data_IF_397211173153
#
_entry.id   IF_397211173153
#
_cell.length_a   1.000
_cell.length_b   1.000
_cell.length_c   1.000
_cell.angle_alpha   90.00
_cell.angle_beta   90.00
_cell.angle_gamma   90.00
#
_symmetry.space_group_name_H-M   'P 1'
#
loop_
_entity.id
_entity.type
_entity.pdbx_description
1 polymer ?
#
# COMPACT_ATOMS: atom_id res chain seq x y z
N UNK A 1 -4.79 20.27 16.94
CA UNK A 1 -5.62 20.93 16.03
C UNK A 1 -5.69 19.29 14.87
N UNK A 2 -6.36 19.27 14.40
CA UNK A 2 -6.70 18.27 12.63
C UNK A 2 -5.97 19.22 12.13
N UNK A 3 -5.36 18.75 11.06
CA UNK A 3 -4.39 19.37 9.76
C UNK A 3 -4.07 18.48 8.46
N UNK A 4 -4.60 18.60 7.77
CA UNK A 4 -4.49 18.22 6.04
C UNK A 4 -4.29 19.31 5.31
N UNK A 5 -3.40 19.23 4.47
CA UNK A 5 -3.28 19.66 3.14
C UNK A 5 -2.10 19.24 2.27
N UNK A 6 -2.17 19.82 1.40
CA UNK A 6 -0.95 19.57 0.39
C UNK A 6 -0.57 20.84 -0.57
N UNK A 7 0.60 21.02 -1.24
CA UNK A 7 1.09 22.23 -1.77
C UNK A 7 2.27 21.39 -2.94
N UNK A 8 2.26 22.41 -3.81
CA UNK A 8 3.33 22.42 -4.63
C UNK A 8 4.80 22.98 -4.45
N UNK A 9 5.82 22.74 -4.49
CA UNK A 9 6.96 23.41 -4.64
C UNK A 9 8.43 23.34 -5.20
N UNK A 10 9.09 24.37 -5.64
CA UNK A 10 10.23 23.72 -6.34
C UNK A 10 11.95 23.31 -5.66
N UNK A 11 12.44 22.36 -5.15
CA UNK A 11 13.66 22.39 -5.25
C UNK A 11 14.73 22.33 -5.97
N UNK A 12 15.85 23.26 -5.82
CA UNK A 12 16.87 23.83 -6.70
C UNK A 12 18.22 22.83 -5.80
N UNK A 13 18.51 22.03 -7.16
CA UNK A 13 20.01 21.48 -6.41
C UNK A 13 21.24 22.14 -7.17
N UNK A 14 20.78 23.02 -7.93
CA UNK A 14 22.13 24.15 -8.36
C UNK A 14 21.56 25.69 -8.93
N UNK A 15 22.69 25.88 -9.37
CA UNK A 15 22.13 27.62 -9.58
C UNK A 15 21.93 27.82 -11.00
N UNK A 16 22.15 26.51 -11.53
CA UNK A 16 22.07 26.59 -13.39
C UNK A 16 20.41 26.12 -13.82
N UNK A 17 20.24 26.95 -14.68
CA UNK A 17 18.72 26.74 -15.66
C UNK A 17 18.32 25.53 -15.82
N UNK A 18 17.38 24.66 -14.94
CA UNK A 18 16.98 23.36 -15.37
C UNK A 18 17.42 22.72 -14.38
N UNK A 19 18.51 22.88 -12.76
CA UNK A 19 18.53 22.26 -11.72
C UNK A 19 17.69 22.08 -10.51
N UNK A 20 16.29 22.35 -11.05
CA UNK A 20 15.42 22.54 -10.41
C UNK A 20 14.08 21.68 -10.44
N UNK A 21 13.89 20.51 -9.69
CA UNK A 21 12.61 19.79 -10.01
C UNK A 21 11.58 19.82 -9.10
N UNK A 22 10.71 19.85 -9.33
CA UNK A 22 8.98 20.00 -8.92
C UNK A 22 8.42 19.07 -8.10
N UNK A 23 8.12 19.32 -7.00
CA UNK A 23 7.47 18.39 -5.96
C UNK A 23 5.78 18.78 -5.33
N UNK A 24 5.41 17.58 -5.27
CA UNK A 24 4.36 17.87 -4.13
C UNK A 24 4.12 17.02 -3.08
N UNK A 25 3.81 17.96 -2.13
CA UNK A 25 4.20 17.71 -0.78
C UNK A 25 2.90 17.60 -0.29
N UNK A 26 2.56 17.31 1.26
CA UNK A 26 1.75 17.00 1.69
C UNK A 26 1.70 16.74 3.41
N UNK A 27 0.97 17.31 4.18
CA UNK A 27 1.33 16.84 5.47
C UNK A 27 -0.18 16.88 6.28
N UNK A 28 -0.24 16.01 7.14
CA UNK A 28 -1.47 15.65 7.58
C UNK A 28 -1.27 15.24 9.24
N UNK A 29 -1.80 15.71 10.26
CA UNK A 29 -1.84 15.81 11.45
C UNK A 29 -3.00 15.73 12.46
N UNK A 30 -3.26 14.68 13.32
CA UNK A 30 -4.69 14.67 14.06
C UNK A 30 -5.58 13.86 13.75
N UNK A 31 -7.10 14.06 13.77
CA UNK A 31 -7.40 12.78 13.70
C UNK A 31 -8.20 12.86 11.89
N UNK A 32 -8.26 11.42 12.14
CA UNK A 32 -8.95 11.24 10.12
C UNK A 32 -9.77 11.75 9.78
N UNK A 33 -11.19 11.58 10.91
CA UNK A 33 -11.97 11.96 10.16
C UNK A 33 -12.96 13.37 11.12
N UNK A 34 -13.76 13.87 11.05
CA UNK A 34 -14.43 15.09 11.93
C UNK A 34 -15.28 14.27 12.74
N UNK A 35 -15.21 14.80 13.94
CA UNK A 35 -16.28 13.95 15.04
C UNK A 35 -17.71 13.49 14.77
N UNK A 36 -18.09 12.16 14.47
CA UNK A 36 -18.72 11.49 13.92
C UNK A 36 -19.79 10.45 15.05
N UNK A 37 -20.74 10.54 14.99
CA UNK A 37 -21.82 8.96 15.59
C UNK A 37 -21.21 8.11 14.98
N UNK A 38 -21.48 7.82 13.55
CA UNK A 38 -21.29 6.92 13.08
C UNK A 38 -19.39 5.95 13.10
N UNK A 39 -18.70 7.03 13.12
CA UNK A 39 -17.17 6.38 12.93
C UNK A 39 -16.62 6.74 14.30
N UNK A 40 -15.76 5.67 14.79
CA UNK A 40 -15.05 5.85 15.85
C UNK A 40 -13.94 6.39 15.15
N UNK A 41 -13.37 7.60 16.19
CA UNK A 41 -12.06 8.64 16.13
C UNK A 41 -10.94 8.18 16.08
N UNK A 42 -10.03 8.08 15.36
CA UNK A 42 -8.37 7.49 15.36
C UNK A 42 -7.71 8.86 14.91
N UNK A 43 -6.43 8.48 15.38
CA UNK A 43 -5.48 9.59 14.79
C UNK A 43 -5.39 8.84 13.31
N UNK A 44 -4.70 9.59 12.73
CA UNK A 44 -3.58 9.52 11.61
C UNK A 44 -2.52 9.18 11.52
N UNK A 45 -2.54 7.91 10.99
CA UNK A 45 -1.36 7.10 11.24
C UNK A 45 -0.36 6.93 9.61
N UNK A 46 0.73 6.38 9.57
CA UNK A 46 1.41 6.37 7.97
C UNK A 46 0.48 5.63 6.79
N UNK A 47 -0.22 4.77 6.91
CA UNK A 47 -1.11 4.26 6.02
C UNK A 47 -1.85 4.98 5.64
N UNK A 48 -2.14 6.09 6.03
CA UNK A 48 -3.37 7.03 5.56
C UNK A 48 -2.41 7.95 4.47
N UNK A 49 -1.32 7.85 4.92
CA UNK A 49 -0.64 9.11 4.02
C UNK A 49 -0.27 8.39 3.36
N UNK A 50 0.25 6.76 3.03
CA UNK A 50 0.22 5.91 2.25
C UNK A 50 -0.63 5.59 0.55
N UNK A 51 -1.61 5.53 1.62
CA UNK A 51 -3.38 5.65 0.83
C UNK A 51 -3.09 6.96 0.12
N UNK A 52 -3.10 7.94 0.79
CA UNK A 52 -3.27 9.44 -0.41
C UNK A 52 -2.25 9.22 -1.09
N UNK A 53 -0.89 9.04 -1.33
CA UNK A 53 0.59 9.12 -2.23
C UNK A 53 -0.40 7.77 -3.60
N UNK A 54 -0.78 6.70 -2.85
CA UNK A 54 -1.10 5.89 -4.06
C UNK A 54 -2.05 6.04 -5.12
N UNK A 55 -3.59 6.75 -4.25
CA UNK A 55 -4.55 7.31 -4.79
C UNK A 55 -4.24 8.44 -5.57
N UNK A 56 -3.15 9.69 -5.39
CA UNK A 56 -2.61 10.32 -6.01
C UNK A 56 -1.69 10.04 -7.18
N UNK A 57 -0.87 8.75 -7.26
CA UNK A 57 -0.62 8.08 -8.36
C UNK A 57 -1.04 7.77 -9.47
N UNK A 58 -2.50 6.60 -8.52
CA UNK A 58 -3.05 5.96 -9.45
C UNK A 58 -3.80 7.36 -10.73
N UNK A 59 -4.90 7.78 -10.06
CA UNK A 59 -5.47 9.05 -10.71
C UNK A 59 -4.74 9.80 -11.49
N UNK A 60 -3.11 9.76 -11.64
CA UNK A 60 -2.34 10.28 -12.34
C UNK A 60 -1.91 9.02 -13.65
N UNK A 61 -2.41 8.02 -13.57
CA UNK A 61 -2.22 6.83 -14.25
C UNK A 61 -1.37 5.34 -13.98
N UNK A 62 -0.46 5.59 -12.69
CA UNK A 62 -0.38 4.54 -12.47
C UNK A 62 -0.93 2.93 -11.97
N UNK A 63 -0.60 1.74 -12.06
CA UNK A 63 -1.19 1.23 -11.56
C UNK A 63 -1.03 0.77 -10.57
N UNK A 64 -1.80 0.32 -9.28
CA UNK A 64 -1.55 -0.30 -7.78
C UNK A 64 0.22 -1.68 -8.11
N UNK A 65 -0.39 -2.44 -9.11
CA UNK A 65 0.24 -3.77 -9.24
C UNK A 65 1.73 -2.93 -9.88
N UNK A 66 2.34 -1.97 -9.97
CA UNK A 66 3.41 -1.35 -10.83
C UNK A 66 3.98 -0.41 -9.12
N UNK A 67 3.57 -0.25 -8.34
CA UNK A 67 4.14 0.62 -7.19
C UNK A 67 4.87 -0.02 -6.13
N UNK A 68 5.93 -0.14 -6.59
CA UNK A 68 6.91 -0.95 -5.35
C UNK A 68 7.20 -0.01 -4.29
N UNK A 69 7.03 -0.59 -2.91
CA UNK A 69 7.65 0.08 -2.06
C UNK A 69 8.59 -0.36 -0.83
N UNK A 70 9.54 0.29 -0.66
CA UNK A 70 10.24 -0.39 0.65
C UNK A 70 10.67 1.06 2.13
N UNK A 71 11.56 0.88 2.46
CA UNK A 71 11.87 1.42 3.74
C UNK A 71 13.22 2.73 4.16
N UNK A 72 14.10 2.78 2.47
CA UNK A 72 15.19 3.33 2.71
C UNK A 72 13.97 5.12 2.41
N UNK A 73 14.40 5.39 3.63
CA UNK A 73 13.92 6.87 3.50
C UNK A 73 14.87 7.57 3.97
N UNK A 74 14.44 9.58 3.99
CA UNK A 74 15.39 10.24 4.08
C UNK A 74 15.53 10.57 6.17
N UNK A 75 16.26 10.74 6.30
CA UNK A 75 16.61 10.48 7.97
C UNK A 75 15.93 11.39 8.83
N UNK A 76 14.85 12.91 8.05
CA UNK A 76 13.84 13.54 8.27
C UNK A 76 12.75 12.84 8.43
N UNK A 77 12.45 11.42 8.28
CA UNK A 77 11.39 10.70 8.43
C UNK A 77 11.81 9.29 9.46
N UNK A 78 10.77 9.39 10.00
CA UNK A 78 10.95 8.45 10.77
C UNK A 78 11.14 6.39 10.63
N UNK A 79 12.32 5.84 10.95
CA UNK A 79 12.60 4.92 10.20
C UNK A 79 12.02 3.74 10.32
N UNK A 80 10.86 3.67 11.40
CA UNK A 80 10.12 2.81 11.46
C UNK A 80 8.74 2.77 10.98
N UNK A 81 8.31 4.18 10.50
CA UNK A 81 7.26 4.39 9.87
C UNK A 81 6.87 4.94 8.90
N UNK A 82 8.33 5.05 7.62
CA UNK A 82 8.12 5.40 6.25
C UNK A 82 8.10 4.71 5.62
N UNK A 83 7.92 5.08 3.83
CA UNK A 83 8.78 4.34 2.85
C UNK A 83 8.64 4.90 1.99
N UNK A 84 9.49 4.70 1.23
CA UNK A 84 10.08 5.34 -0.66
C UNK A 84 9.30 4.24 -1.59
N UNK A 85 8.66 4.94 -2.55
CA UNK A 85 7.71 4.27 -3.38
C UNK A 85 8.88 4.53 -4.79
N UNK A 86 8.68 3.59 -5.39
CA UNK A 86 9.01 3.57 -7.02
C UNK A 86 8.03 2.88 -7.90
N UNK A 87 8.09 3.15 -9.18
CA UNK A 87 7.28 2.65 -10.04
C UNK A 87 8.62 1.72 -11.36
N UNK A 88 8.95 1.52 -10.91
CA UNK A 88 10.02 0.19 -11.62
C UNK A 88 11.17 -0.24 -10.94
N UNK A 89 10.99 -1.93 -10.88
CA UNK A 89 12.13 -2.03 -10.11
C UNK A 89 13.99 -2.37 -10.96
N UNK A 90 13.53 -2.04 -12.33
CA UNK A 90 14.95 -1.45 -13.11
C UNK A 90 15.22 -0.48 -12.85
N UNK A 91 14.61 0.71 -12.40
CA UNK A 91 14.68 2.10 -11.90
C UNK A 91 15.04 2.78 -11.22
N UNK A 92 16.36 2.96 -10.52
CA UNK A 92 16.17 3.43 -8.90
C UNK A 92 15.52 5.19 -8.88
N UNK A 93 14.94 5.71 -9.89
CA UNK A 93 14.09 6.54 -10.01
C UNK A 93 13.02 6.31 -8.44
N UNK A 94 13.30 7.45 -7.32
CA UNK A 94 12.15 7.75 -6.55
C UNK A 94 10.71 8.66 -7.24
N UNK A 95 9.66 7.53 -6.79
CA UNK A 95 8.18 8.63 -7.27
C UNK A 95 7.90 9.70 -6.17
N UNK A 96 8.28 8.82 -5.20
CA UNK A 96 7.51 9.67 -3.99
C UNK A 96 8.15 9.09 -2.45
N UNK A 97 8.50 9.70 -1.42
CA UNK A 97 8.37 9.40 0.03
C UNK A 97 7.44 9.71 0.82
N UNK A 98 6.76 8.82 2.12
CA UNK A 98 5.93 8.99 2.88
C UNK A 98 6.22 8.69 3.94
N UNK A 99 5.63 9.27 5.23
CA UNK A 99 5.97 8.84 6.56
C UNK A 99 5.72 9.85 7.59
N UNK A 100 5.65 9.21 8.73
CA UNK A 100 6.23 9.88 9.82
C UNK A 100 6.98 10.76 10.15
N UNK A 101 6.88 12.33 9.98
CA UNK A 101 7.96 13.03 10.05
C UNK A 101 8.68 12.61 11.53
N UNK A 102 10.28 12.62 11.57
CA UNK A 102 11.25 12.22 12.72
C UNK A 102 11.17 13.15 13.89
N UNK A 103 10.42 12.65 14.96
CA UNK A 103 10.37 13.48 16.29
C UNK A 103 11.55 14.66 16.77
N UNK A 104 12.33 13.98 16.40
CA UNK A 104 13.90 15.41 16.70
C UNK A 104 13.45 16.36 15.13
N UNK A 105 13.24 16.40 14.17
CA UNK A 105 12.85 17.62 13.56
C UNK A 105 11.93 18.12 14.09
N UNK A 106 10.63 17.73 14.28
CA UNK A 106 9.29 17.97 14.96
C UNK A 106 10.02 19.18 16.23
N UNK A 107 11.15 18.63 16.96
CA UNK A 107 11.41 19.22 18.43
C UNK A 107 12.58 20.76 17.98
N UNK A 108 13.12 20.39 17.04
CA UNK A 108 14.35 21.49 16.21
C UNK A 108 13.23 22.26 15.29
N UNK A 109 11.93 21.99 14.99
CA UNK A 109 11.18 23.27 14.39
C UNK A 109 10.10 24.15 15.21
N UNK A 110 10.24 23.75 16.47
CA UNK A 110 9.11 23.78 17.54
C UNK A 110 7.72 23.58 17.19
N UNK A 111 7.36 22.68 16.26
CA UNK A 111 6.19 22.17 16.53
C UNK A 111 5.78 21.06 17.45
N UNK A 112 4.98 21.58 18.09
CA UNK A 112 4.19 20.51 19.17
C UNK A 112 2.89 19.35 18.98
N UNK A 113 3.40 18.62 18.42
CA UNK A 113 2.49 17.59 17.81
C UNK A 113 2.72 16.29 18.52
N UNK A 114 1.76 15.39 18.46
CA UNK A 114 2.11 13.52 18.80
C UNK A 114 2.89 12.95 17.89
N UNK A 115 1.90 13.38 16.52
CA UNK A 115 2.42 13.23 15.30
C UNK A 115 2.01 13.91 13.86
N UNK A 116 3.10 14.21 13.09
CA UNK A 116 2.86 14.68 11.78
C UNK A 116 2.98 13.76 10.82
N UNK A 117 2.08 13.58 10.00
CA UNK A 117 2.35 12.48 8.62
C UNK A 117 2.76 13.69 7.87
N UNK A 118 3.95 12.80 6.41
CA UNK A 118 4.07 13.79 6.03
C UNK A 118 4.68 12.75 3.85
N UNK A 119 4.09 13.42 2.94
CA UNK A 119 4.73 12.93 1.63
C UNK A 119 5.44 13.91 0.78
N UNK A 120 6.23 13.77 -0.17
CA UNK A 120 7.17 14.10 -1.10
C UNK A 120 6.44 13.19 -2.26
N UNK A 121 5.82 13.69 -3.10
CA UNK A 121 6.13 13.02 -4.86
C UNK A 121 6.67 14.21 -5.65
N UNK A 122 7.99 13.24 -6.21
CA UNK A 122 8.52 13.70 -7.09
C UNK A 122 8.03 13.64 -8.81
N UNK A 123 7.43 14.62 -8.48
CA UNK A 123 6.78 14.93 -10.76
C UNK A 123 7.73 14.83 -11.85
N UNK A 124 8.89 15.58 -11.53
CA UNK A 124 9.58 15.49 -12.63
C UNK A 124 10.01 13.50 -12.91
N UNK A 125 9.98 12.97 -11.54
CA UNK A 125 10.71 11.53 -12.19
C UNK A 125 9.21 10.82 -12.41
N UNK A 126 7.89 11.07 -12.58
CA UNK A 126 6.64 10.54 -13.50
C UNK A 126 6.90 11.00 -14.89
N UNK A 127 6.81 9.32 -14.91
CA UNK A 127 6.93 9.39 -16.77
C UNK A 127 5.50 9.96 -17.14
N UNK A 128 4.99 10.59 -18.28
CA UNK A 128 4.04 10.63 -18.48
C UNK A 128 3.32 9.57 -19.17
N UNK A 129 2.61 9.06 -18.58
CA UNK A 129 1.88 8.16 -18.60
C UNK A 129 0.67 8.52 -20.11
N UNK A 130 0.91 7.66 -21.34
CA UNK A 130 0.60 7.84 -22.59
C UNK A 130 -1.39 7.76 -22.41
N UNK A 131 -1.71 7.43 -20.99
CA UNK A 131 -3.11 7.77 -20.61
C UNK A 131 -3.55 9.33 -21.15
N UNK A 132 -3.92 9.51 -22.49
CA UNK A 132 -4.38 10.53 -23.07
C UNK A 132 -5.75 10.89 -21.48
N UNK A 133 -5.97 11.89 -21.25
CA UNK A 133 -7.46 12.38 -20.84
C UNK A 133 -8.49 12.20 -21.19
N UNK A 134 -8.25 11.77 -22.40
CA UNK A 134 -9.61 10.50 -23.14
C UNK A 134 -9.73 9.36 -22.82
N UNK A 135 -9.00 8.45 -22.02
CA UNK A 135 -9.18 7.02 -21.16
C UNK A 135 -10.08 7.56 -20.14
N UNK A 136 -11.37 7.18 -21.38
CA UNK A 136 -12.87 6.68 -20.28
C UNK A 136 -12.69 5.62 -19.33
N UNK A 137 -12.82 5.77 -18.16
CA UNK A 137 -12.75 4.90 -17.05
C UNK A 137 -13.30 3.67 -17.95
N UNK A 138 -12.90 2.34 -17.63
CA UNK A 138 -13.22 1.08 -18.20
C UNK A 138 -14.93 1.02 -17.45
N UNK A 139 -15.73 0.39 -18.30
CA UNK A 139 -17.56 0.18 -17.79
C UNK A 139 -16.71 -0.93 -17.24
N UNK A 140 -17.30 -0.95 -15.91
CA UNK A 140 -17.37 -1.27 -14.53
C UNK A 140 -18.25 -2.66 -15.02
N UNK A 141 -17.75 -3.86 -14.98
CA UNK A 141 -18.36 -5.34 -15.45
C UNK A 141 -18.96 -6.10 -14.09
N UNK A 142 -20.06 -5.65 -13.67
CA UNK A 142 -20.51 -6.43 -11.84
C UNK A 142 -20.75 -7.66 -12.65
N UNK A 143 -20.02 -9.05 -12.15
CA UNK A 143 -20.87 -10.24 -12.14
C UNK A 143 -21.49 -10.50 -11.45
N UNK A 144 -22.88 -11.17 -12.19
CA UNK A 144 -23.84 -11.78 -11.90
C UNK A 144 -23.49 -12.87 -10.96
N UNK A 145 -22.62 -13.08 -10.96
CA UNK A 145 -22.77 -14.75 -10.18
C UNK A 145 -21.92 -14.10 -8.79
N UNK A 146 -22.73 -15.13 -7.66
CA UNK A 146 -22.17 -15.08 -6.39
C UNK A 146 -21.07 -15.44 -6.15
N UNK A 147 -20.40 -14.12 -5.31
CA UNK A 147 -18.61 -14.05 -4.75
C UNK A 147 -18.78 -14.94 -3.40
N UNK A 148 -17.72 -15.78 -3.04
CA UNK A 148 -16.94 -16.09 -2.32
C UNK A 148 -15.93 -15.69 -1.26
N UNK A 149 -15.99 -15.76 -0.01
CA UNK A 149 -14.78 -15.12 1.18
C UNK A 149 -13.75 -15.90 1.05
N UNK A 150 -12.73 -16.53 1.38
CA UNK A 150 -11.69 -17.35 2.44
C UNK A 150 -11.20 -16.73 2.67
N UNK A 151 -11.03 -17.14 4.01
CA UNK A 151 -10.06 -16.59 5.52
C UNK A 151 -8.80 -17.63 5.18
N UNK A 152 -7.24 -17.30 5.28
CA UNK A 152 -6.15 -17.83 5.21
C UNK A 152 -5.65 -17.45 6.21
N UNK A 153 -4.44 -17.85 7.54
CA UNK A 153 -3.64 -17.55 8.01
C UNK A 153 -2.21 -18.25 7.79
N UNK A 154 -1.15 -17.29 7.29
CA UNK A 154 -0.26 -18.15 7.16
C UNK A 154 1.02 -17.74 8.06
N UNK A 155 1.47 -18.40 8.58
CA UNK A 155 3.10 -18.08 9.37
C UNK A 155 4.03 -18.45 8.52
N UNK A 156 4.72 -17.07 8.23
CA UNK A 156 6.08 -16.52 7.89
C UNK A 156 6.99 -15.91 7.94
N UNK A 157 7.87 -16.15 7.75
CA UNK A 157 9.15 -14.93 7.81
C UNK A 157 8.99 -14.18 8.46
N UNK A 158 9.36 -13.55 9.72
CA UNK A 158 9.30 -11.83 10.12
C UNK A 158 9.25 -10.43 9.28
N UNK A 159 10.92 -10.98 8.38
CA UNK A 159 11.09 -9.95 7.52
C UNK A 159 10.64 -10.43 6.26
N UNK A 160 9.42 -11.23 5.99
CA UNK A 160 8.86 -11.69 4.88
C UNK A 160 8.02 -10.16 4.27
N UNK A 161 7.68 -9.18 3.23
CA UNK A 161 7.10 -8.63 2.64
C UNK A 161 5.60 -8.90 2.86
N UNK A 162 4.54 -8.16 3.13
CA UNK A 162 3.06 -8.45 3.01
C UNK A 162 2.40 -8.36 1.96
N UNK A 163 3.47 -7.25 1.04
CA UNK A 163 3.15 -6.91 -0.57
C UNK A 163 3.36 -8.47 -1.52
N UNK A 164 4.40 -9.31 -0.78
CA UNK A 164 5.36 -10.16 -1.81
C UNK A 164 4.02 -11.45 -2.07
N UNK A 165 3.54 -11.39 -0.76
CA UNK A 165 2.08 -12.49 -0.20
C UNK A 165 0.77 -12.18 -1.10
N UNK A 166 0.46 -11.01 -1.11
CA UNK A 166 -0.90 -10.59 -1.64
C UNK A 166 -0.32 -10.57 -3.23
N UNK A 167 1.02 -10.26 -3.96
CA UNK A 167 1.37 -10.75 -4.93
C UNK A 167 1.51 -11.92 -5.44
N UNK A 168 2.08 -12.66 -4.59
CA UNK A 168 1.69 -14.36 -4.94
C UNK A 168 0.70 -14.84 -4.99
N UNK A 169 -0.44 -14.80 -4.64
CA UNK A 169 -1.76 -14.91 -4.54
C UNK A 169 -2.55 -14.60 -5.35
N UNK A 170 -2.69 -13.40 -5.59
CA UNK A 170 -3.45 -12.58 -6.62
C UNK A 170 -3.17 -12.94 -8.56
N UNK A 171 -1.60 -13.79 -8.53
CA UNK A 171 -1.18 -13.93 -9.60
C UNK A 171 -1.51 -15.89 -9.75
N UNK A 172 -1.92 -16.46 -9.07
CA UNK A 172 -2.31 -17.72 -8.75
C UNK A 172 -3.70 -17.57 -10.22
N UNK A 173 -4.66 -17.53 -9.80
CA UNK A 173 -5.54 -17.00 -10.82
C UNK A 173 -6.31 -15.36 -11.36
N UNK A 174 -6.06 -14.70 -12.17
CA UNK A 174 -6.23 -13.41 -12.44
C UNK A 174 -8.26 -13.47 -12.38
N UNK A 175 -8.44 -14.37 -13.21
CA UNK A 175 -10.05 -14.59 -13.61
C UNK A 175 -10.53 -14.74 -12.31
N UNK A 176 -10.41 -15.39 -11.51
CA UNK A 176 -11.17 -15.93 -10.34
C UNK A 176 -10.91 -14.98 -9.12
N UNK A 177 -9.22 -14.71 -8.91
CA UNK A 177 -9.03 -13.85 -7.60
C UNK A 177 -9.48 -12.93 -7.96
N UNK A 178 -10.45 -11.92 -7.03
CA UNK A 178 -11.03 -10.35 -7.49
C UNK A 178 -10.01 -9.86 -6.56
N UNK A 179 -10.01 -10.25 -5.25
CA UNK A 179 -9.33 -9.09 -4.65
C UNK A 179 -8.82 -9.88 -3.64
N UNK A 180 -7.70 -9.42 -2.53
CA UNK A 180 -6.73 -9.84 -1.35
C UNK A 180 -6.48 -8.81 -0.76
N UNK A 181 -6.86 -8.80 0.59
CA UNK A 181 -7.00 -8.30 1.61
C UNK A 181 -6.15 -8.67 3.08
N UNK A 182 -5.41 -8.41 2.91
CA UNK A 182 -4.95 -8.68 4.92
C UNK A 182 -5.80 -7.41 6.05
N UNK A 183 -5.87 -8.59 6.72
CA UNK A 183 -6.48 -7.73 7.80
C UNK A 183 -6.25 -8.27 9.48
N UNK A 184 -5.44 -9.06 9.20
CA UNK A 184 -4.33 -9.22 10.59
C UNK A 184 -3.00 -9.76 10.46
N UNK A 185 -2.07 -8.92 11.66
CA UNK A 185 -0.81 -9.46 11.15
C UNK A 185 -0.79 -9.47 13.26
N UNK A 186 0.17 -10.78 13.64
CA UNK A 186 -0.16 -11.15 14.74
C UNK A 186 1.31 -11.70 14.99
N UNK A 187 2.24 -11.37 16.08
CA UNK A 187 3.17 -11.64 16.55
C UNK A 187 2.92 -11.69 17.98
N UNK A 188 3.05 -12.94 18.68
CA UNK A 188 3.05 -13.14 20.02
C UNK A 188 2.79 -14.57 20.65
N UNK A 189 2.13 -14.99 21.82
CA UNK A 189 2.55 -16.30 21.64
C UNK A 189 1.94 -17.43 20.47
N UNK A 190 2.29 -18.44 20.74
CA UNK A 190 2.55 -19.44 19.70
C UNK A 190 2.89 -19.25 18.55
N UNK A 191 3.56 -17.98 17.85
CA UNK A 191 4.08 -17.78 16.94
C UNK A 191 5.94 -18.05 17.13
N UNK A 192 6.99 -18.91 16.16
CA UNK A 192 8.03 -18.64 16.61
C UNK A 192 8.92 -16.81 16.50
N UNK A 193 9.72 -16.66 17.31
CA UNK A 193 10.12 -15.30 17.55
C UNK A 193 10.76 -15.06 15.98
N UNK A 194 10.91 -15.74 15.21
CA UNK A 194 11.56 -15.24 13.76
C UNK A 194 10.51 -14.84 12.95
N UNK A 195 8.70 -15.44 12.71
CA UNK A 195 7.87 -15.69 12.30
C UNK A 195 6.80 -14.53 12.95
N UNK A 196 6.03 -14.35 12.17
CA UNK A 196 4.53 -13.67 12.17
C UNK A 196 3.66 -14.95 11.62
N UNK A 197 2.30 -14.45 12.14
CA UNK A 197 1.55 -14.81 11.12
C UNK A 197 0.53 -13.57 10.77
N UNK A 198 -0.28 -13.82 9.26
CA UNK A 198 -0.70 -13.13 8.71
C UNK A 198 -1.56 -13.74 8.13
N UNK A 199 -2.82 -13.01 8.56
CA UNK A 199 -3.80 -13.07 8.25
C UNK A 199 -5.05 -12.13 7.05
N UNK A 200 -4.97 -12.87 5.77
CA UNK A 200 -5.89 -12.46 5.17
C UNK A 200 -7.26 -12.86 4.46
N UNK A 201 -8.08 -12.29 3.74
CA UNK A 201 -9.45 -12.56 3.39
C UNK A 201 -9.10 -12.65 1.27
N UNK A 202 -9.37 -13.46 0.85
CA UNK A 202 -9.60 -14.09 -0.90
C UNK A 202 -10.74 -13.98 -0.96
N UNK A 203 -11.18 -12.60 -1.89
CA UNK A 203 -12.46 -12.59 -2.74
C UNK A 203 -12.57 -12.92 -3.85
N UNK A 204 -13.18 -14.62 -4.14
CA UNK A 204 -13.26 -15.07 -5.36
C UNK A 204 -14.38 -14.86 -6.02
N UNK A 205 -14.35 -14.55 -6.88
CA UNK A 205 -15.72 -14.44 -8.14
C UNK A 205 -15.36 -14.89 -9.61
N UNK A 206 -16.37 -15.49 -10.08
CA UNK A 206 -16.22 -15.53 -11.58
C UNK A 206 -16.93 -15.03 -12.41
N UNK A 207 -16.40 -14.62 -13.94
CA UNK A 207 -17.51 -13.61 -14.38
C UNK A 207 -18.34 -14.58 -15.36
N UNK A 208 -18.46 -15.70 -15.16
CA UNK A 208 -19.06 -16.81 -16.42
C UNK A 208 -19.72 -17.67 -15.67
N UNK A 209 -19.55 -18.13 -14.33
CA UNK A 209 -20.76 -19.56 -13.67
C UNK A 209 -20.88 -19.09 -12.48
N UNK A 210 -21.55 -19.94 -11.63
CA UNK A 210 -21.28 -19.75 -10.41
C UNK A 210 -20.62 -20.71 -9.87
N UNK A 211 -19.34 -20.68 -9.21
CA UNK A 211 -18.32 -21.28 -8.53
C UNK A 211 -19.14 -22.50 -7.93
N UNK A 212 -19.07 -23.63 -7.87
CA UNK A 212 -19.23 -24.80 -6.90
C UNK A 212 -18.17 -25.49 -5.84
N UNK A 213 -19.00 -25.45 -4.81
CA UNK A 213 -17.96 -26.71 -3.43
C UNK A 213 -16.43 -26.68 -4.49
N UNK A 214 -16.40 -28.53 -5.35
CA UNK A 214 -15.11 -28.47 -5.75
C UNK A 214 -14.34 -27.17 -6.76
N UNK A 215 -15.22 -26.56 -7.33
CA UNK A 215 -14.25 -24.96 -7.68
C UNK A 215 -13.12 -24.41 -6.91
N UNK A 216 -13.92 -24.63 -5.42
CA UNK A 216 -13.82 -23.69 -4.41
C UNK A 216 -12.68 -24.14 -3.70
N UNK A 217 -12.56 -25.59 -3.31
CA UNK A 217 -12.09 -26.52 -3.01
C UNK A 217 -10.47 -27.17 -3.96
N UNK A 218 -10.47 -26.62 -5.18
CA UNK A 218 -8.94 -26.27 -5.85
C UNK A 218 -8.56 -25.30 -5.58
N UNK A 219 -9.65 -24.12 -5.87
CA UNK A 219 -8.54 -22.99 -5.76
C UNK A 219 -8.04 -22.81 -4.36
N UNK A 220 -8.63 -23.24 -3.17
CA UNK A 220 -7.79 -23.18 -2.18
C UNK A 220 -6.57 -23.62 -1.92
N UNK A 221 -6.57 -24.99 -2.24
CA UNK A 221 -5.58 -26.02 -2.20
C UNK A 221 -4.52 -25.26 -2.89
N UNK A 222 -4.73 -24.77 -4.00
CA UNK A 222 -3.74 -24.20 -4.73
C UNK A 222 -3.26 -22.46 -4.61
N UNK A 223 -3.95 -21.90 -3.63
CA UNK A 223 -3.23 -20.92 -2.96
C UNK A 223 -2.40 -21.85 -1.73
N UNK A 224 -3.17 -22.61 -0.77
CA UNK A 224 -1.95 -23.14 -0.19
C UNK A 224 -0.30 -23.25 -0.52
N UNK A 225 -0.99 -24.60 -1.19
CA UNK A 225 0.19 -24.95 -2.08
C UNK A 225 1.64 -24.11 -2.52
N UNK A 226 0.95 -23.00 -3.37
CA UNK A 226 1.52 -22.20 -4.30
C UNK A 226 2.29 -21.24 -3.26
N UNK A 227 1.73 -21.31 -1.94
CA UNK A 227 2.18 -19.89 -1.11
C UNK A 227 3.02 -20.84 -0.06
N UNK A 228 3.32 -22.10 0.53
CA UNK A 228 4.01 -22.72 1.07
C UNK A 228 5.19 -23.20 0.30
N UNK A 229 4.88 -23.10 -1.44
CA UNK A 229 6.09 -23.32 -2.06
C UNK A 229 6.81 -22.06 -2.56
N UNK A 230 5.99 -21.07 -2.70
CA UNK A 230 6.85 -19.85 -2.96
C UNK A 230 7.71 -19.03 -1.60
N UNK A 231 7.76 -19.18 -0.71
CA UNK A 231 7.70 -19.00 0.63
C UNK A 231 8.33 -19.07 1.95
N UNK A 232 8.04 -21.03 1.52
CA UNK A 232 8.14 -21.76 2.96
C UNK A 232 7.21 -21.39 4.04
N UNK A 233 5.94 -20.60 3.71
CA UNK A 233 4.84 -20.58 5.34
C UNK A 233 4.60 -21.57 5.10
N UNK A 234 3.38 -21.92 6.58
CA UNK A 234 2.82 -22.46 7.04
C UNK A 234 1.58 -22.04 7.07
N UNK A 235 0.44 -22.82 6.72
CA UNK A 235 -0.85 -22.68 7.00
C UNK A 235 -0.92 -22.94 8.69
N UNK A 236 -1.38 -22.18 9.00
CA UNK A 236 -1.71 -21.62 10.60
C UNK A 236 -3.63 -22.76 10.51
N UNK A 237 -3.13 -23.32 11.71
CA UNK A 237 -4.56 -24.41 11.82
C UNK A 237 -5.08 -23.69 13.12
#
# INVERSE_FOLDING_TARGET
>A
KDLSFFFFFLIFHGSDPGDQETIMGGLRSGKVSRLSWIEKDRNVVVFDIKKDVIQTLVEVGYSNLKIFVDDQTPNYYHPGKSGRIFLSKEEDKVAAYFGEIHPNVLKKIDIKTEALMGFEIFLDNLKKTKKSFKDQKKIYQVSDYQRSERDFAFIIDKNFKSQELIEIISNIDKELISDVNIFDIYEGENIPNDKKSIALNVTIQSMSKTLNEKDLEKINKSIVDTVEQKTGAKIRS
#
